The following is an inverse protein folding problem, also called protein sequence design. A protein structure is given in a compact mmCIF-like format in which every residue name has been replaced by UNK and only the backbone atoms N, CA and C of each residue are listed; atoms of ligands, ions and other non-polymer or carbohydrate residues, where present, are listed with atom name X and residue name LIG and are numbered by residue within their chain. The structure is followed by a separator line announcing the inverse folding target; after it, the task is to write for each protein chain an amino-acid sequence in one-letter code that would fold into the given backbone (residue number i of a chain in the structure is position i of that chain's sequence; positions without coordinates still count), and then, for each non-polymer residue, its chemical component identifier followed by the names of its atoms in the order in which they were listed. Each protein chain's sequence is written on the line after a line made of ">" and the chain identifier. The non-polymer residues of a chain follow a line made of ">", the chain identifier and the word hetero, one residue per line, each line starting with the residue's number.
data_IF_359964282723
#
_entry.id   IF_359964282723
#
_cell.length_a   1.000
_cell.length_b   1.000
_cell.length_c   1.000
_cell.angle_alpha   90.00
_cell.angle_beta   90.00
_cell.angle_gamma   90.00
#
_symmetry.space_group_name_H-M   'P 1'
#
loop_
_entity.id
_entity.type
_entity.pdbx_description
1 polymer ?
#
# COMPACT_ATOMS: atom_id res chain seq x y z
N UNK A 1 2.04 -26.82 0.49
CA UNK A 1 2.76 -27.82 -0.67
C UNK A 1 2.11 -29.20 -0.44
N UNK A 2 2.03 -30.00 -1.65
CA UNK A 2 1.49 -31.56 -1.57
C UNK A 2 2.25 -32.30 -2.29
N UNK A 3 2.80 -32.87 -1.21
CA UNK A 3 3.45 -33.99 -2.28
C UNK A 3 2.86 -35.01 -2.74
N UNK A 4 3.15 -35.98 -4.00
CA UNK A 4 1.61 -36.76 -4.57
C UNK A 4 2.69 -38.36 -4.75
N UNK A 5 2.79 -39.26 -4.46
CA UNK A 5 3.67 -40.62 -4.52
C UNK A 5 2.70 -41.67 -4.50
N UNK A 6 2.52 -42.36 -5.94
CA UNK A 6 1.79 -44.00 -5.87
C UNK A 6 2.41 -44.80 -4.77
N UNK A 7 1.52 -45.97 -3.91
CA UNK A 7 1.70 -46.23 -3.01
C UNK A 7 1.78 -48.03 -3.83
N UNK A 8 1.77 -48.10 -5.25
CA UNK A 8 1.44 -49.49 -5.84
C UNK A 8 1.39 -48.76 -7.33
N UNK A 9 2.25 -49.83 -8.21
CA UNK A 9 2.07 -49.59 -9.46
C UNK A 9 0.90 -50.75 -10.25
N UNK A 10 -0.01 -51.26 -9.38
CA UNK A 10 -0.87 -51.94 -9.91
C UNK A 10 -2.18 -50.74 -9.66
N UNK A 11 -2.81 -50.58 -10.92
CA UNK A 11 -3.79 -49.46 -11.25
C UNK A 11 -3.87 -48.40 -10.21
N UNK A 12 -2.80 -47.64 -10.61
CA UNK A 12 -2.48 -46.15 -9.92
C UNK A 12 -2.96 -45.03 -9.97
N UNK A 13 -3.92 -45.27 -11.60
CA UNK A 13 -4.07 -43.97 -12.26
C UNK A 13 -5.37 -43.35 -11.29
N UNK A 14 -5.72 -42.19 -11.20
CA UNK A 14 -6.98 -41.88 -10.14
C UNK A 14 -7.18 -40.26 -10.50
N UNK A 15 -8.11 -39.46 -10.01
CA UNK A 15 -8.56 -38.03 -10.03
C UNK A 15 -8.03 -38.03 -8.32
N UNK A 16 -7.64 -36.70 -8.71
CA UNK A 16 -7.78 -35.87 -7.72
C UNK A 16 -8.11 -34.46 -7.54
N UNK A 17 -9.47 -34.08 -6.36
CA UNK A 17 -10.07 -32.77 -5.87
C UNK A 17 -9.64 -32.48 -5.24
N UNK A 18 -8.85 -31.06 -5.11
CA UNK A 18 -8.48 -30.44 -3.81
C UNK A 18 -9.43 -28.87 -3.93
N UNK A 19 -9.85 -28.70 -2.80
CA UNK A 19 -10.97 -27.62 -2.43
C UNK A 19 -10.04 -26.35 -1.63
N UNK A 20 -10.24 -25.54 -2.30
CA UNK A 20 -10.07 -24.11 -1.34
C UNK A 20 -11.00 -23.14 -1.12
N UNK A 21 -10.54 -22.16 0.04
CA UNK A 21 -11.77 -21.23 0.36
C UNK A 21 -11.86 -19.86 -1.23
N UNK A 22 -11.05 -20.44 -2.38
CA UNK A 22 -11.34 -19.63 -3.50
C UNK A 22 -10.88 -20.25 -4.89
N UNK A 23 -10.85 -21.55 -4.99
CA UNK A 23 -10.36 -22.18 -5.97
C UNK A 23 -10.65 -23.87 -5.86
N UNK A 24 -11.41 -24.71 -6.90
CA UNK A 24 -11.06 -26.07 -6.97
C UNK A 24 -10.06 -26.35 -8.25
N UNK A 25 -9.81 -27.79 -7.78
CA UNK A 25 -8.75 -28.25 -8.58
C UNK A 25 -9.49 -29.53 -9.11
N UNK A 26 -9.37 -30.08 -10.41
CA UNK A 26 -9.47 -31.15 -10.26
C UNK A 26 -8.17 -31.65 -11.61
N UNK A 27 -7.56 -32.71 -10.38
CA UNK A 27 -6.55 -33.23 -11.02
C UNK A 27 -6.72 -34.96 -11.69
N UNK A 28 -6.29 -35.12 -12.90
CA UNK A 28 -6.41 -36.68 -13.12
C UNK A 28 -4.68 -36.99 -12.96
N UNK A 29 -3.97 -37.91 -11.99
CA UNK A 29 -3.24 -38.82 -11.88
C UNK A 29 -3.02 -39.98 -12.55
N UNK A 30 -1.62 -39.77 -14.00
CA UNK A 30 -1.48 -41.03 -14.00
C UNK A 30 -0.02 -41.29 -13.69
N UNK A 31 0.13 -42.63 -13.68
CA UNK A 31 1.69 -43.58 -13.90
C UNK A 31 2.48 -43.41 -14.79
N UNK A 32 3.57 -42.56 -15.02
CA UNK A 32 4.60 -43.02 -16.37
C UNK A 32 5.65 -43.41 -15.47
N UNK A 33 6.04 -44.18 -16.31
CA UNK A 33 7.41 -44.53 -16.72
C UNK A 33 8.92 -43.66 -17.71
N UNK A 34 8.53 -42.91 -18.35
CA UNK A 34 9.34 -42.23 -19.15
C UNK A 34 9.94 -41.30 -17.92
N UNK A 35 10.80 -40.78 -17.91
CA UNK A 35 11.37 -40.03 -17.16
C UNK A 35 10.87 -38.43 -17.88
N UNK A 36 11.52 -38.58 -19.32
CA UNK A 36 10.55 -37.05 -19.95
C UNK A 36 9.00 -36.68 -19.70
N UNK A 37 8.03 -37.65 -19.43
CA UNK A 37 6.81 -37.58 -19.67
C UNK A 37 6.30 -36.87 -17.65
N UNK A 38 7.74 -37.01 -16.63
CA UNK A 38 7.40 -37.00 -15.04
C UNK A 38 7.04 -35.18 -15.07
N UNK A 39 5.81 -35.10 -14.40
CA UNK A 39 6.07 -33.71 -13.96
C UNK A 39 6.29 -33.80 -12.28
N UNK A 40 7.91 -33.11 -12.38
CA UNK A 40 8.28 -33.28 -10.63
C UNK A 40 7.60 -32.03 -9.96
N UNK A 41 6.83 -31.01 -10.65
CA UNK A 41 6.52 -29.60 -10.32
C UNK A 41 5.30 -29.03 -10.75
N UNK A 42 3.79 -29.28 -10.03
CA UNK A 42 3.05 -28.26 -11.00
C UNK A 42 2.59 -26.65 -9.60
N UNK A 43 2.95 -26.08 -10.81
CA UNK A 43 2.51 -24.44 -10.06
C UNK A 43 1.45 -24.14 -11.00
N UNK A 44 0.26 -23.32 -10.48
CA UNK A 44 -0.06 -22.21 -10.49
C UNK A 44 -0.26 -21.08 -10.71
N UNK A 45 0.15 -20.35 -11.99
CA UNK A 45 0.10 -19.02 -12.54
C UNK A 45 -1.33 -18.23 -12.44
N UNK A 46 -1.64 -17.85 -11.27
CA UNK A 46 -2.86 -16.72 -11.41
C UNK A 46 -2.85 -15.34 -12.46
N UNK A 47 -3.76 -15.24 -12.97
CA UNK A 47 -3.93 -13.96 -13.87
C UNK A 47 -4.08 -13.18 -12.39
N UNK A 48 -3.07 -11.64 -12.76
CA UNK A 48 -3.89 -10.38 -11.98
C UNK A 48 -5.90 -10.64 -12.32
N UNK A 49 -5.99 -10.33 -11.28
CA UNK A 49 -8.04 -9.53 -11.50
C UNK A 49 -7.76 -8.63 -12.38
N UNK A 50 -9.19 -8.64 -13.45
CA UNK A 50 -8.72 -7.29 -13.97
C UNK A 50 -9.03 -6.25 -13.06
N UNK A 51 -7.76 -5.02 -13.55
CA UNK A 51 -8.09 -3.61 -13.07
C UNK A 51 -9.02 -3.38 -12.56
N UNK A 52 -9.96 -3.70 -11.67
CA UNK A 52 -11.14 -2.62 -11.76
C UNK A 52 -10.98 -1.54 -12.54
N UNK A 53 -11.85 -1.02 -13.30
CA UNK A 53 -12.04 -0.25 -13.81
C UNK A 53 -11.89 1.21 -12.77
N UNK A 54 -10.58 1.54 -11.80
CA UNK A 54 -10.97 2.58 -10.61
C UNK A 54 -11.13 3.53 -11.70
N UNK A 55 -12.00 4.68 -11.19
CA UNK A 55 -12.52 6.11 -11.84
C UNK A 55 -10.60 6.72 -11.69
N UNK A 56 -9.90 6.98 -13.20
CA UNK A 56 -9.13 7.03 -13.44
C UNK A 56 -8.33 7.55 -11.60
N UNK A 57 -7.43 7.26 -11.40
CA UNK A 57 -6.58 8.06 -10.56
C UNK A 57 -5.81 9.17 -11.28
N UNK A 58 -6.47 10.45 -11.92
CA UNK A 58 -5.93 11.23 -11.76
C UNK A 58 -5.53 11.39 -10.73
N UNK A 59 -3.36 11.23 -10.51
CA UNK A 59 -3.06 11.58 -9.81
C UNK A 59 -3.29 12.96 -9.43
N UNK A 60 -3.93 13.08 -8.08
CA UNK A 60 -4.58 14.32 -7.98
C UNK A 60 -3.25 14.95 -7.47
N UNK A 61 -3.37 16.18 -8.54
CA UNK A 61 -2.12 16.95 -8.22
C UNK A 61 -2.08 17.85 -6.71
N UNK A 62 -1.40 18.26 -6.40
CA UNK A 62 -1.07 18.80 -4.75
C UNK A 62 -2.83 18.52 -4.03
N UNK A 63 -2.99 17.76 -3.03
CA UNK A 63 -4.27 17.79 -2.80
C UNK A 63 -4.39 18.73 -1.64
N UNK A 64 -3.53 19.49 -1.64
CA UNK A 64 -3.96 21.16 -0.80
C UNK A 64 -3.75 22.33 -1.98
N UNK A 65 -4.48 22.14 -3.62
CA UNK A 65 -4.32 22.69 -4.30
C UNK A 65 -5.59 23.22 -4.58
N UNK A 66 -6.82 22.70 -3.52
CA UNK A 66 -8.61 23.09 -3.43
C UNK A 66 -8.48 23.64 -2.60
N UNK A 67 -9.90 24.28 -2.51
CA UNK A 67 -10.57 25.54 -1.64
C UNK A 67 -9.91 25.10 0.09
N UNK A 68 -9.60 26.32 0.29
CA UNK A 68 -8.92 26.32 1.83
C UNK A 68 -9.90 26.64 3.10
N UNK A 69 -10.46 25.48 3.56
CA UNK A 69 -11.36 25.71 4.92
C UNK A 69 -10.49 26.60 6.13
N UNK A 70 -9.67 26.82 6.73
CA UNK A 70 -9.14 27.01 7.92
C UNK A 70 -7.44 27.19 7.31
N UNK A 71 -7.56 28.37 7.84
CA UNK A 71 -5.80 29.39 7.33
C UNK A 71 -5.89 30.57 7.12
N UNK A 72 -4.84 31.07 6.76
CA UNK A 72 -3.68 31.15 7.42
C UNK A 72 -3.23 30.80 8.76
N UNK A 73 -2.57 29.42 8.96
CA UNK A 73 -1.97 29.21 10.56
C UNK A 73 -1.51 30.05 11.24
N UNK A 74 -1.35 30.08 12.54
CA UNK A 74 -0.24 30.88 13.02
C UNK A 74 0.93 30.24 13.23
N UNK A 75 2.15 30.43 13.60
CA UNK A 75 3.76 29.50 13.38
C UNK A 75 4.46 30.61 14.31
N UNK A 76 5.49 29.52 15.62
CA UNK A 76 5.87 30.33 16.39
C UNK A 76 7.28 29.04 16.08
N UNK A 77 8.57 30.68 16.02
CA UNK A 77 9.72 29.51 15.35
C UNK A 77 10.85 30.50 16.10
N UNK A 78 11.91 29.87 16.75
CA UNK A 78 13.18 30.68 17.30
C UNK A 78 14.02 30.80 16.20
N UNK A 79 15.44 31.44 16.47
CA UNK A 79 16.11 31.59 15.95
C UNK A 79 17.14 30.18 15.11
N UNK A 80 17.18 28.92 15.79
CA UNK A 80 17.63 27.87 15.51
C UNK A 80 16.50 26.95 14.61
N UNK A 81 15.09 27.40 15.02
CA UNK A 81 14.03 26.40 14.32
C UNK A 81 13.46 27.04 12.94
N UNK A 82 13.94 28.07 12.26
CA UNK A 82 13.57 28.57 11.81
C UNK A 82 14.15 28.46 10.79
N UNK A 83 15.10 27.07 10.38
CA UNK A 83 15.25 27.01 9.14
C UNK A 83 14.15 25.51 8.54
N UNK A 84 13.62 25.14 9.68
CA UNK A 84 12.50 23.76 9.66
C UNK A 84 10.91 24.43 9.50
N UNK A 85 10.95 25.97 9.79
CA UNK A 85 9.53 26.34 9.52
C UNK A 85 9.12 26.46 8.61
N UNK A 86 7.61 25.92 8.33
CA UNK A 86 6.57 26.27 7.27
C UNK A 86 6.60 27.25 6.35
N UNK A 87 6.56 27.66 5.16
CA UNK A 87 5.96 29.60 5.30
C UNK A 87 5.06 29.58 5.31
N UNK A 88 3.85 28.64 5.15
CA UNK A 88 2.22 29.08 5.21
C UNK A 88 1.95 27.33 6.10
N UNK A 89 0.95 27.43 6.91
CA UNK A 89 -0.03 26.24 6.89
C UNK A 89 -1.63 26.71 7.07
N UNK A 90 -1.95 25.46 6.35
CA UNK A 90 -3.94 25.66 5.91
C UNK A 90 -4.19 24.18 5.98
N UNK A 91 -5.92 24.25 6.31
CA UNK A 91 -6.21 22.92 6.09
C UNK A 91 -7.32 23.21 5.05
N UNK A 92 -8.08 21.79 5.02
CA UNK A 92 -9.07 21.94 3.64
C UNK A 92 -10.56 21.06 4.42
N UNK A 93 -10.37 21.10 5.72
CA UNK A 93 -11.32 20.14 6.34
C UNK A 93 -10.84 18.65 6.61
N UNK A 94 -9.75 18.57 6.27
CA UNK A 94 -9.36 16.81 5.92
C UNK A 94 -7.93 16.54 5.74
N UNK A 95 -7.01 17.39 5.38
CA UNK A 95 -5.94 17.55 4.99
C UNK A 95 -5.33 18.86 5.85
N UNK A 96 -4.51 18.47 6.67
CA UNK A 96 -3.89 19.92 7.22
C UNK A 96 -2.29 19.78 6.08
N UNK A 97 -2.06 21.26 5.52
CA UNK A 97 -1.20 21.67 4.75
C UNK A 97 -0.12 22.34 5.14
N UNK A 98 1.34 22.37 5.26
CA UNK A 98 2.40 23.07 4.90
C UNK A 98 3.19 23.24 4.10
N UNK A 99 3.60 24.64 3.53
CA UNK A 99 4.15 24.46 2.34
C UNK A 99 5.46 25.34 2.82
N UNK A 100 6.53 24.41 2.53
CA UNK A 100 8.30 24.96 2.74
C UNK A 100 8.66 26.02 1.27
N UNK A 101 9.45 27.21 1.33
CA UNK A 101 9.60 27.86 0.40
C UNK A 101 11.44 28.28 -0.04
N UNK A 102 11.85 26.76 0.80
CA UNK A 102 13.11 26.61 0.72
C UNK A 102 14.16 24.85 0.51
N UNK A 103 15.05 24.93 0.26
CA UNK A 103 15.70 23.91 0.37
C UNK A 103 16.36 23.45 1.89
N UNK A 104 15.63 23.89 2.73
CA UNK A 104 15.70 23.86 4.19
C UNK A 104 15.78 22.12 4.60
N UNK A 105 15.76 21.68 5.72
CA UNK A 105 15.69 20.88 6.11
C UNK A 105 13.97 20.14 6.79
N UNK A 106 13.52 19.12 6.23
CA UNK A 106 12.31 18.68 6.11
C UNK A 106 12.13 18.06 7.54
N UNK A 107 11.01 18.93 8.86
CA UNK A 107 10.83 17.97 9.79
C UNK A 107 10.06 17.09 10.17
N UNK A 108 10.05 16.19 10.88
CA UNK A 108 9.02 15.67 11.69
C UNK A 108 7.91 15.98 12.23
N UNK A 109 6.55 15.80 11.38
CA UNK A 109 5.55 15.95 12.26
C UNK A 109 4.87 15.81 13.22
N UNK A 110 4.49 16.24 14.13
CA UNK A 110 3.59 15.42 15.74
C UNK A 110 2.32 15.94 15.62
N UNK A 111 1.04 16.23 16.14
CA UNK A 111 0.44 16.35 16.37
C UNK A 111 0.04 16.27 18.14
N UNK A 112 -0.69 17.17 18.45
CA UNK A 112 -1.13 17.03 20.03
C UNK A 112 -2.13 16.64 20.14
N UNK A 113 -2.63 15.13 20.70
CA UNK A 113 -3.73 14.83 21.07
C UNK A 113 -4.55 15.72 22.06
N UNK A 114 -6.06 15.95 22.00
CA UNK A 114 -6.72 16.17 23.37
C UNK A 114 -6.36 15.91 24.63
N UNK A 115 -5.46 15.30 25.04
CA UNK A 115 -4.97 14.73 26.17
C UNK A 115 -3.87 15.51 26.51
N UNK A 116 -3.18 16.75 25.61
CA UNK A 116 -1.88 17.60 25.81
C UNK A 116 -0.57 16.82 25.50
N UNK A 117 -0.87 15.11 25.02
CA UNK A 117 0.37 14.53 24.85
C UNK A 117 0.67 14.46 23.05
N UNK A 118 2.06 13.80 22.55
CA UNK A 118 2.21 14.10 20.97
C UNK A 118 2.29 12.79 20.78
N UNK A 119 2.00 13.03 19.53
CA UNK A 119 2.23 11.40 18.31
C UNK A 119 2.65 11.97 17.24
N UNK A 120 3.14 10.95 16.19
CA UNK A 120 3.81 11.27 15.00
C UNK A 120 2.80 11.01 14.34
N UNK A 121 2.88 11.85 13.55
CA UNK A 121 1.16 12.49 12.52
C UNK A 121 1.38 11.83 11.13
N UNK A 122 0.39 11.16 10.69
CA UNK A 122 0.49 10.64 9.35
C UNK A 122 0.95 11.20 7.93
N UNK A 123 1.56 11.82 7.48
CA UNK A 123 1.94 12.76 6.61
C UNK A 123 2.76 12.21 5.46
N UNK A 124 2.75 12.84 4.38
CA UNK A 124 3.77 12.59 2.85
C UNK A 124 4.08 13.57 2.63
N UNK A 125 4.87 14.24 1.68
CA UNK A 125 5.20 15.09 0.83
C UNK A 125 4.78 14.88 -0.54
N UNK A 126 4.29 16.33 -0.82
CA UNK A 126 3.88 16.67 -2.14
C UNK A 126 4.14 18.18 -2.63
N UNK A 127 5.93 17.80 -3.93
CA UNK A 127 6.34 18.67 -3.93
C UNK A 127 6.70 19.55 -2.94
N UNK A 128 6.18 20.88 -2.67
CA UNK A 128 7.10 21.59 -1.79
C UNK A 128 5.78 21.83 -0.29
N UNK A 129 5.05 21.09 -0.64
CA UNK A 129 3.84 20.90 0.55
C UNK A 129 4.05 19.70 1.64
N UNK A 130 3.98 19.66 2.59
CA UNK A 130 3.92 18.47 3.51
C UNK A 130 2.15 18.21 3.81
N UNK A 131 1.69 17.31 3.45
CA UNK A 131 0.15 17.11 3.59
C UNK A 131 0.55 16.07 5.19
N UNK A 132 -0.41 16.16 5.54
CA UNK A 132 -0.71 15.63 6.87
C UNK A 132 -2.24 15.55 6.62
N UNK A 133 -2.31 14.28 7.05
CA UNK A 133 -3.63 13.11 7.08
C UNK A 133 -4.63 13.88 8.32
N UNK A 134 -5.10 14.25 8.21
CA UNK A 134 -5.60 14.96 9.52
C UNK A 134 -5.90 17.09 9.32
N UNK A 135 -6.70 16.78 10.98
CA UNK A 135 -7.26 18.28 11.18
C UNK A 135 -7.12 18.67 12.41
#
# INVERSE_FOLDING_TARGET
>A
MVAIKPITDQEPNTNLVINTNRHTYLLELKLVTRAADMTYALRFTYPEPPKKTGAVRRDPGNPCDGPVQNGPYQKRSSSESRSIAPYEGWDNGMLTCFRFTGNGPRPVLYQVLPDGTETLADAHNEQNVVVVHGV
#
